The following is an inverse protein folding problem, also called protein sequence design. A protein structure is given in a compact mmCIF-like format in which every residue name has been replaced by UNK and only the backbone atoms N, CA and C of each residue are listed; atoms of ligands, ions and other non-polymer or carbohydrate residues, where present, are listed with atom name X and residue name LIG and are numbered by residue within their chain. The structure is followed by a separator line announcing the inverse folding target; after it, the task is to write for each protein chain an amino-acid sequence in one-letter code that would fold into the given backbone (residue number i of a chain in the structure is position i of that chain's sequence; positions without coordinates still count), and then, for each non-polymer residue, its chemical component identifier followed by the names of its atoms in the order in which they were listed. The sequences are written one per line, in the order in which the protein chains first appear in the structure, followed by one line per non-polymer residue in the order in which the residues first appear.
data_IF_083859351345
#
_entry.id   IF_083859351345
#
_cell.length_a   1.000
_cell.length_b   1.000
_cell.length_c   1.000
_cell.angle_alpha   90.00
_cell.angle_beta   90.00
_cell.angle_gamma   90.00
#
_symmetry.space_group_name_H-M   'P 1'
#
loop_
_entity.id
_entity.type
_entity.pdbx_description
1 polymer ?
#
# COMPACT_ATOMS: atom_id res chain seq x y z
N UNK A 1 -7.66 1.24 -13.42
CA UNK A 1 -8.49 1.63 -12.12
C UNK A 1 -8.77 0.64 -11.75
N UNK A 2 -7.19 -0.07 -11.14
CA UNK A 2 -7.32 -1.27 -10.27
C UNK A 2 -6.31 -0.90 -8.97
N UNK A 3 -6.01 0.33 -8.75
CA UNK A 3 -4.86 0.57 -7.74
C UNK A 3 -5.13 1.27 -6.69
N UNK A 4 -5.82 1.69 -6.33
CA UNK A 4 -6.48 2.14 -5.07
C UNK A 4 -6.39 1.02 -4.28
N UNK A 5 -5.75 -0.07 -4.27
CA UNK A 5 -6.15 -1.77 -3.82
C UNK A 5 -5.18 -1.82 -2.26
N UNK A 6 -4.29 -1.01 -2.15
CA UNK A 6 -3.29 -1.66 -1.12
C UNK A 6 -3.23 -0.76 -0.05
N UNK A 7 -3.23 0.58 -0.04
CA UNK A 7 -2.92 1.57 0.98
C UNK A 7 -4.78 1.66 1.34
N UNK A 8 -5.90 1.41 0.62
CA UNK A 8 -6.79 1.21 1.01
C UNK A 8 -7.55 0.18 1.80
N UNK A 9 -7.23 -0.60 1.69
CA UNK A 9 -7.11 -2.34 2.42
C UNK A 9 -6.54 -2.39 4.08
N UNK A 10 -5.15 -1.46 3.68
CA UNK A 10 -4.52 -1.45 4.75
C UNK A 10 -5.36 -0.71 5.50
N UNK A 11 -5.86 0.96 5.30
CA UNK A 11 -6.71 1.38 5.89
C UNK A 11 -8.21 0.88 6.72
N UNK A 12 -8.83 0.28 5.41
CA UNK A 12 -10.16 -0.22 5.89
C UNK A 12 -10.02 -1.75 6.93
N UNK A 13 -9.29 -2.43 6.77
CA UNK A 13 -9.00 -3.75 6.97
C UNK A 13 -8.85 -3.97 9.01
N UNK A 14 -7.88 -2.59 9.44
CA UNK A 14 -8.13 -2.56 10.60
C UNK A 14 -9.34 -1.98 11.89
N UNK A 15 -10.11 -1.79 10.60
CA UNK A 15 -11.62 -1.26 11.36
C UNK A 15 -12.48 -2.16 11.21
N UNK A 16 -12.26 -3.31 10.21
CA UNK A 16 -13.11 -4.32 10.01
C UNK A 16 -12.67 -5.38 10.67
N UNK A 17 -11.89 -5.47 11.39
CA UNK A 17 -11.22 -6.58 12.47
C UNK A 17 -11.81 -6.01 13.61
N UNK A 18 -11.83 -4.89 14.12
CA UNK A 18 -12.16 -4.42 14.95
C UNK A 18 -13.72 -4.46 15.80
N UNK A 19 -14.25 -4.19 14.63
CA UNK A 19 -15.92 -4.20 13.95
C UNK A 19 -16.45 -6.20 14.22
N UNK A 20 -15.41 -6.85 13.94
CA UNK A 20 -15.97 -8.24 13.65
C UNK A 20 -15.65 -8.67 15.39
N UNK A 21 -14.55 -8.66 15.78
CA UNK A 21 -14.24 -8.76 17.28
C UNK A 21 -15.02 -8.73 18.60
N UNK A 22 -15.59 -7.59 18.34
CA UNK A 22 -17.17 -7.63 19.36
C UNK A 22 -16.16 -6.90 20.83
N UNK A 23 -15.35 -7.61 21.12
CA UNK A 23 -15.26 -6.79 22.41
C UNK A 23 -13.88 -5.51 22.51
N UNK A 24 -14.53 -4.68 23.32
CA UNK A 24 -13.98 -3.15 24.30
C UNK A 24 -13.95 -2.08 23.10
N UNK A 25 -15.07 -1.38 24.25
CA UNK A 25 -14.69 0.42 24.00
C UNK A 25 -13.48 0.83 24.54
N UNK A 26 -12.46 0.71 23.27
CA UNK A 26 -11.78 1.58 23.45
C UNK A 26 -11.80 2.96 22.90
N UNK A 27 -11.89 4.21 23.49
CA UNK A 27 -12.39 5.43 22.99
C UNK A 27 -11.29 5.97 22.11
N UNK A 28 -12.30 6.24 20.60
CA UNK A 28 -12.01 6.54 19.00
C UNK A 28 -10.91 7.71 19.20
N UNK A 29 -10.21 7.97 20.38
CA UNK A 29 -9.54 8.96 20.38
C UNK A 29 -7.86 8.66 20.21
N UNK A 30 -7.08 7.68 20.94
CA UNK A 30 -5.81 7.21 20.88
C UNK A 30 -5.26 6.35 19.61
N UNK A 31 -6.50 5.56 19.58
CA UNK A 31 -6.44 4.93 18.02
C UNK A 31 -5.89 5.96 16.98
N UNK A 32 -6.71 7.48 16.66
CA UNK A 32 -6.44 8.23 15.93
C UNK A 32 -5.53 9.54 16.09
N UNK A 33 -4.65 9.74 16.70
CA UNK A 33 -3.41 10.22 16.35
C UNK A 33 -2.54 10.11 15.07
N UNK A 34 -3.57 10.44 13.61
CA UNK A 34 -2.66 10.28 12.50
C UNK A 34 -3.68 10.21 11.78
N UNK A 35 -5.61 9.60 11.61
CA UNK A 35 -5.94 9.13 10.83
C UNK A 35 -7.33 9.81 10.79
N UNK A 36 -8.22 10.16 10.09
CA UNK A 36 -9.01 10.60 9.76
C UNK A 36 -10.15 9.82 9.67
N UNK A 37 -11.37 9.91 10.61
CA UNK A 37 -12.33 8.68 10.46
C UNK A 37 -13.64 9.06 9.73
N UNK A 38 -13.61 10.38 9.06
CA UNK A 38 -14.72 10.63 7.93
C UNK A 38 -14.30 10.13 7.00
N UNK A 39 -13.06 10.22 6.39
CA UNK A 39 -12.22 9.60 5.51
C UNK A 39 -12.14 8.38 4.74
N UNK A 40 -12.29 7.41 6.61
CA UNK A 40 -12.64 6.30 6.21
C UNK A 40 -13.44 5.76 5.74
N UNK A 41 -14.51 5.96 6.47
CA UNK A 41 -15.90 5.71 5.94
C UNK A 41 -16.19 6.16 4.33
N UNK A 42 -15.27 7.02 3.94
CA UNK A 42 -15.77 7.01 2.54
C UNK A 42 -14.98 6.42 1.68
N UNK A 43 -13.84 6.02 2.24
CA UNK A 43 -12.87 5.08 1.44
C UNK A 43 -13.76 3.43 1.62
N UNK A 44 -14.12 2.84 2.87
CA UNK A 44 -14.77 2.00 2.64
C UNK A 44 -15.93 1.99 1.62
N UNK A 45 -16.64 2.69 1.73
CA UNK A 45 -17.97 2.97 0.83
C UNK A 45 -17.47 3.03 -0.97
N UNK A 46 -16.07 3.68 -1.22
CA UNK A 46 -16.04 3.94 -2.61
C UNK A 46 -15.36 2.08 -2.95
N UNK A 47 -15.18 1.46 -1.92
CA UNK A 47 -13.74 -0.10 -2.06
C UNK A 47 -15.50 -0.63 -2.85
N UNK A 48 -16.31 -0.75 -2.10
CA UNK A 48 -17.62 -1.16 -2.20
C UNK A 48 -17.86 -0.95 -3.67
N UNK A 49 -18.08 0.15 -3.31
CA UNK A 49 -19.09 0.93 -4.80
C UNK A 49 -18.25 0.18 -6.03
N UNK A 50 -16.97 0.94 -5.89
CA UNK A 50 -16.19 0.81 -7.47
C UNK A 50 -15.57 -1.12 -7.58
N UNK A 51 -15.71 -1.64 -6.69
CA UNK A 51 -15.23 -3.20 -7.05
C UNK A 51 -16.14 -4.15 -6.53
N UNK A 52 -16.84 -4.03 -6.01
CA UNK A 52 -17.94 -4.83 -4.96
C UNK A 52 -17.04 -5.17 -3.94
N UNK A 53 -17.57 -6.17 -2.95
CA UNK A 53 -16.97 -7.07 -1.66
C UNK A 53 -16.74 -8.38 -1.75
N UNK A 54 -16.40 -8.83 -3.64
CA UNK A 54 -16.21 -10.00 -3.77
C UNK A 54 -14.93 -9.86 -4.97
N UNK A 55 -14.27 -8.94 -4.88
CA UNK A 55 -13.13 -9.27 -5.36
C UNK A 55 -12.08 -10.40 -4.62
N UNK A 56 -11.08 -10.90 -5.52
CA UNK A 56 -10.37 -11.84 -4.78
C UNK A 56 -9.45 -11.55 -4.09
N UNK A 57 -9.00 -10.61 -3.90
CA UNK A 57 -7.88 -9.86 -3.90
C UNK A 57 -8.23 -8.58 -2.33
N UNK A 58 -9.44 -8.55 -2.21
CA UNK A 58 -9.98 -7.72 -1.07
C UNK A 58 -10.27 -9.12 0.10
N UNK A 59 -10.84 -10.01 -0.47
CA UNK A 59 -11.13 -10.96 0.26
C UNK A 59 -9.52 -11.63 0.89
N UNK A 60 -8.54 -12.18 -0.16
CA UNK A 60 -7.35 -12.64 1.04
C UNK A 60 -6.72 -11.56 1.22
N UNK A 61 -6.82 -10.10 1.15
CA UNK A 61 -6.34 -8.98 2.38
C UNK A 61 -6.69 -9.09 3.33
N UNK A 62 -8.47 -9.10 3.54
CA UNK A 62 -9.11 -9.57 4.86
C UNK A 62 -8.74 -10.82 5.43
N UNK A 63 -8.29 -12.01 4.72
CA UNK A 63 -7.85 -13.04 5.40
C UNK A 63 -6.44 -13.14 6.20
N UNK A 64 -6.18 -12.59 5.26
CA UNK A 64 -3.89 -12.56 5.63
C UNK A 64 -4.06 -11.91 6.60
N UNK A 65 -5.16 -10.77 7.18
CA UNK A 65 -4.25 -9.47 8.22
C UNK A 65 -5.89 -9.97 9.00
N UNK A 66 -6.54 -10.66 9.28
CA UNK A 66 -7.68 -11.06 9.69
C UNK A 66 -7.30 -11.05 11.58
N UNK A 67 -5.98 -11.72 11.74
CA UNK A 67 -5.49 -11.27 13.04
C UNK A 67 -4.75 -10.81 13.48
N UNK A 68 -4.08 -9.53 12.95
CA UNK A 68 -3.46 -8.41 12.52
C UNK A 68 -4.46 -7.60 13.90
N UNK A 69 -3.60 -6.86 14.90
CA UNK A 69 -3.96 -6.14 16.01
C UNK A 69 -3.07 -4.83 15.23
N UNK A 70 -3.52 -3.29 16.00
CA UNK A 70 -2.83 -2.11 16.04
C UNK A 70 -1.58 -2.48 15.32
N UNK A 71 -0.32 -3.10 16.11
CA UNK A 71 1.04 -2.76 16.40
C UNK A 71 1.13 -3.02 14.96
N UNK A 72 0.92 -4.54 14.20
CA UNK A 72 1.16 -5.04 13.48
C UNK A 72 0.79 -4.33 11.75
N UNK A 73 0.46 -3.16 12.10
CA UNK A 73 -0.36 -2.00 10.77
C UNK A 73 1.03 -1.53 10.78
N UNK A 74 1.33 -0.88 12.21
CA UNK A 74 2.23 0.31 12.61
C UNK A 74 3.47 0.07 12.37
N UNK A 75 4.03 -0.96 12.03
CA UNK A 75 5.08 -1.95 12.14
C UNK A 75 4.74 -2.35 10.32
N UNK A 76 3.81 -2.79 9.70
CA UNK A 76 4.04 -2.71 8.64
C UNK A 76 4.10 -1.17 8.02
N UNK A 77 3.11 -0.20 8.18
CA UNK A 77 3.34 0.97 7.81
C UNK A 77 5.19 1.35 8.09
N UNK A 78 5.62 1.09 8.87
CA UNK A 78 7.33 1.56 9.26
C UNK A 78 7.86 0.87 8.37
N UNK A 79 7.96 -0.33 7.96
CA UNK A 79 8.46 -0.96 7.15
C UNK A 79 8.43 -0.67 5.70
N UNK A 80 7.36 0.14 5.49
CA UNK A 80 7.08 0.60 3.84
C UNK A 80 7.94 2.16 4.09
N UNK A 81 7.34 2.96 4.69
CA UNK A 81 8.48 3.92 4.89
C UNK A 81 9.93 3.95 4.86
N UNK A 82 10.01 2.88 5.56
CA UNK A 82 11.89 2.76 5.87
C UNK A 82 12.03 2.44 4.36
N UNK A 83 11.24 1.45 3.43
CA UNK A 83 11.70 1.56 2.12
C UNK A 83 11.79 2.45 1.11
N UNK A 84 10.76 3.45 1.36
CA UNK A 84 10.58 4.35 0.31
C UNK A 84 11.71 5.00 0.35
N UNK A 85 12.23 5.17 1.92
CA UNK A 85 13.12 6.18 2.26
C UNK A 85 14.72 5.43 1.29
N UNK A 86 14.29 4.48 1.63
CA UNK A 86 15.60 3.70 0.94
C UNK A 86 15.62 3.89 -0.72
N UNK A 87 14.54 3.57 -1.21
CA UNK A 87 14.28 3.76 -2.77
C UNK A 87 14.49 5.55 -2.70
N UNK A 88 14.25 6.46 -2.59
CA UNK A 88 14.25 7.82 -2.59
C UNK A 88 16.38 7.94 -2.50
N UNK A 89 16.85 7.22 -1.26
CA UNK A 89 17.72 7.27 -1.27
C UNK A 89 19.13 7.11 -2.73
N UNK A 90 18.82 5.76 -3.56
CA UNK A 90 19.18 5.26 -4.74
C UNK A 90 18.79 5.77 -5.86
N UNK A 91 17.53 6.73 -5.89
CA UNK A 91 17.34 7.38 -6.97
C UNK A 91 17.85 8.82 -6.90
N UNK A 92 17.99 9.14 -5.57
CA UNK A 92 19.12 10.86 -5.29
C UNK A 92 20.39 9.76 -5.87
N UNK A 93 20.93 9.06 -5.87
CA UNK A 93 22.13 8.99 -6.50
C UNK A 93 21.94 8.48 -8.11
N UNK A 94 21.01 8.86 -8.52
CA UNK A 94 20.80 8.58 -9.80
C UNK A 94 20.78 6.47 -10.33
N UNK A 95 20.51 6.26 -9.50
CA UNK A 95 20.35 4.71 -9.94
C UNK A 95 19.34 4.48 -10.85
N UNK A 96 19.50 3.61 -12.15
CA UNK A 96 18.31 3.34 -12.87
C UNK A 96 17.27 2.26 -12.14
N UNK A 97 15.67 3.08 -12.88
CA UNK A 97 14.94 1.55 -11.64
C UNK A 97 14.90 0.41 -12.27
N UNK A 98 15.64 -0.22 -13.34
CA UNK A 98 15.77 -1.32 -13.36
C UNK A 98 17.39 -2.14 -12.75
N UNK A 99 17.67 -1.50 -12.01
CA UNK A 99 19.48 -1.39 -11.80
C UNK A 99 19.25 -2.58 -10.74
N UNK A 100 20.18 -3.28 -10.37
CA UNK A 100 19.93 -4.55 -9.29
C UNK A 100 19.79 -3.81 -8.15
N UNK A 101 20.34 -2.70 -7.56
CA UNK A 101 19.99 -2.08 -6.28
C UNK A 101 18.80 -1.60 -6.27
N UNK A 102 18.05 -0.66 -7.33
CA UNK A 102 17.32 -0.83 -7.33
C UNK A 102 15.65 -1.72 -7.46
N UNK A 103 16.08 -2.31 -8.26
CA UNK A 103 15.10 -4.52 -8.06
C UNK A 103 15.37 -4.88 -6.57
N UNK A 104 16.29 -4.75 -6.00
CA UNK A 104 16.50 -5.59 -4.70
C UNK A 104 15.08 -4.62 -4.05
N UNK A 105 15.38 -3.29 -3.94
CA UNK A 105 14.36 -2.92 -3.33
C UNK A 105 13.17 -2.86 -3.72
N UNK A 106 12.74 -2.99 -4.96
CA UNK A 106 11.34 -3.40 -5.58
C UNK A 106 10.75 -4.86 -5.22
N UNK A 107 12.00 -5.47 -4.88
CA UNK A 107 11.43 -7.36 -4.60
C UNK A 107 10.63 -6.75 -2.99
N UNK A 108 11.81 -6.11 -2.38
CA UNK A 108 11.33 -6.45 -1.02
C UNK A 108 9.76 -5.23 -0.49
N UNK A 109 9.35 -4.60 -1.55
CA UNK A 109 8.35 -3.63 -1.93
C UNK A 109 7.26 -4.65 -2.33
N UNK A 110 7.54 -5.18 -3.25
CA UNK A 110 6.41 -6.64 -3.35
C UNK A 110 6.57 -7.86 -2.55
N UNK A 111 7.15 -8.32 -1.40
CA UNK A 111 6.74 -8.93 -0.71
C UNK A 111 6.29 -8.25 0.92
N UNK A 112 6.34 -6.95 0.94
CA UNK A 112 5.40 -6.16 1.93
C UNK A 112 3.90 -5.94 1.29
N UNK A 113 3.88 -6.32 0.19
CA UNK A 113 2.18 -5.92 -0.50
C UNK A 113 2.09 -7.76 -0.46
N UNK A 114 2.54 -8.65 -0.41
CA UNK A 114 1.94 -9.88 -0.41
C UNK A 114 1.64 -10.11 0.99
N UNK A 115 2.23 -9.72 2.25
CA UNK A 115 1.66 -9.35 3.48
C UNK A 115 0.51 -9.32 3.43
N UNK A 116 -0.60 -8.59 2.49
CA UNK A 116 -1.84 -8.02 2.18
C UNK A 116 -2.55 -8.98 2.05
N UNK A 117 -1.68 -8.99 0.17
CA UNK A 117 -2.31 -9.74 -0.89
C UNK A 117 -1.57 -10.33 -1.75
N UNK A 118 -1.60 -10.92 -2.50
CA UNK A 118 -0.67 -11.68 -3.48
C UNK A 118 -1.05 -10.73 -4.62
N UNK A 119 -0.13 -9.81 -5.31
CA UNK A 119 -0.72 -8.82 -6.79
C UNK A 119 -0.28 -10.24 -8.05
N UNK A 120 -0.69 -9.71 -8.92
CA UNK A 120 -0.41 -10.87 -10.35
C UNK A 120 0.31 -9.65 -10.89
N UNK A 121 1.22 -10.03 -12.03
CA UNK A 121 1.77 -8.88 -13.10
C UNK A 121 1.27 -7.86 -13.17
N UNK A 122 -0.23 -7.66 -13.78
CA UNK A 122 -0.75 -6.17 -14.01
C UNK A 122 -1.15 -5.83 -13.27
N UNK A 123 -1.80 -6.19 -11.46
CA UNK A 123 -1.78 -5.54 -11.03
C UNK A 123 -0.96 -4.89 -10.35
N UNK A 124 0.37 -5.60 -9.93
CA UNK A 124 1.79 -4.82 -9.26
C UNK A 124 2.08 -3.70 -10.81
N UNK A 125 1.99 -3.70 -12.00
CA UNK A 125 2.26 -2.69 -12.49
C UNK A 125 1.22 -2.14 -12.25
N UNK A 126 -0.19 -2.21 -12.39
CA UNK A 126 -1.12 -1.10 -11.95
C UNK A 126 -0.72 -0.01 -10.76
N UNK A 127 -0.35 -1.12 -9.41
CA UNK A 127 -0.03 -0.30 -8.80
C UNK A 127 1.02 0.89 -8.92
N UNK A 128 2.04 0.46 -9.81
CA UNK A 128 3.06 1.51 -10.09
C UNK A 128 2.42 2.89 -10.79
N UNK A 129 1.80 2.51 -11.99
CA UNK A 129 1.09 3.32 -12.94
C UNK A 129 0.13 4.28 -11.92
N UNK A 130 -0.82 4.20 -10.53
CA UNK A 130 -1.86 4.79 -9.93
C UNK A 130 -0.55 5.43 -9.43
N UNK A 131 0.68 5.37 -8.54
CA UNK A 131 1.63 6.29 -8.09
C UNK A 131 1.70 7.37 -8.81
N UNK A 132 1.65 7.54 -10.20
CA UNK A 132 1.88 8.63 -10.74
C UNK A 132 0.09 9.34 -11.36
N UNK A 133 -0.38 8.62 -11.54
CA UNK A 133 -1.76 9.01 -12.03
C UNK A 133 -3.08 9.73 -10.75
N UNK A 134 -3.03 9.14 -9.46
CA UNK A 134 -3.29 9.75 -8.73
C UNK A 134 -2.67 11.03 -7.61
N UNK A 135 -3.56 11.83 -7.86
CA UNK A 135 -2.49 13.34 -7.18
C UNK A 135 -1.94 13.04 -5.71
N UNK A 136 -3.06 12.06 -4.88
CA UNK A 136 -2.66 12.29 -3.81
C UNK A 136 -1.42 11.07 -3.14
N UNK A 137 -1.41 10.26 -3.88
CA UNK A 137 -0.04 9.47 -4.29
C UNK A 137 0.82 10.00 -4.43
N UNK A 138 0.90 10.67 -5.96
CA UNK A 138 2.01 11.33 -6.57
C UNK A 138 2.45 12.29 -5.41
N UNK A 139 1.51 13.43 -4.65
CA UNK A 139 1.82 14.30 -3.64
C UNK A 139 2.67 13.61 -2.84
N UNK A 140 2.51 12.49 -2.13
CA UNK A 140 3.34 11.43 -1.15
C UNK A 140 4.55 11.40 -1.66
N UNK A 141 5.08 11.27 -2.62
CA UNK A 141 6.44 10.20 -2.98
C UNK A 141 6.95 11.63 -3.95
N UNK A 142 6.53 12.82 -3.98
CA UNK A 142 7.32 13.68 -4.07
C UNK A 142 7.46 14.72 -3.20
N UNK A 143 6.66 14.37 -1.88
CA UNK A 143 7.02 15.02 -0.62
C UNK A 143 8.36 14.69 -0.09
N UNK A 144 8.80 13.32 -0.84
CA UNK A 144 10.16 12.57 -0.29
C UNK A 144 11.09 13.32 -1.05
N UNK A 145 10.45 12.81 -2.55
CA UNK A 145 11.82 13.68 -3.98
C UNK A 145 11.04 14.09 -5.01
N UNK A 146 10.80 15.06 -5.84
CA UNK A 146 10.39 15.24 -6.99
C UNK A 146 10.51 14.31 -7.91
N UNK A 147 9.46 13.55 -8.52
CA UNK A 147 9.97 12.15 -9.59
C UNK A 147 10.06 10.67 -8.70
N UNK A 148 9.84 10.72 -7.91
CA UNK A 148 10.41 9.40 -6.94
C UNK A 148 8.95 8.40 -6.84
N UNK A 149 7.86 9.36 -8.18
CA UNK A 149 6.53 8.48 -7.98
C UNK A 149 6.64 7.45 -9.61
N UNK A 150 7.17 8.28 -10.19
CA UNK A 150 7.83 8.15 -11.95
C UNK A 150 8.82 6.77 -11.41
N UNK A 151 9.29 6.90 -10.53
CA UNK A 151 10.76 6.24 -10.45
C UNK A 151 10.41 4.80 -10.27
N UNK A 152 9.57 5.03 -9.10
CA UNK A 152 8.67 3.77 -8.33
C UNK A 152 8.23 3.09 -9.71
N UNK A 153 7.27 3.81 -10.26
CA UNK A 153 6.06 3.14 -11.68
C UNK A 153 7.12 2.27 -12.59
N UNK A 154 7.89 2.92 -12.99
CA UNK A 154 9.01 1.97 -14.23
C UNK A 154 10.27 1.19 -13.33
N UNK A 155 10.27 1.63 -11.67
CA UNK A 155 10.90 0.21 -11.06
C UNK A 155 10.08 -0.85 -10.98
N UNK A 156 8.71 -0.82 -10.96
CA UNK A 156 7.91 -1.82 -10.37
C UNK A 156 7.61 -2.51 -12.06
N UNK A 157 7.35 -1.71 -12.81
CA UNK A 157 7.03 -2.38 -14.39
C UNK A 157 8.19 -3.25 -14.59
N UNK A 158 9.79 -2.49 -14.39
CA UNK A 158 10.94 -3.45 -14.89
C UNK A 158 11.18 -5.00 -13.82
N UNK A 159 10.50 -4.70 -12.38
CA UNK A 159 10.25 -5.88 -11.28
C UNK A 159 9.17 -6.93 -11.96
N UNK A 160 8.05 -6.93 -12.21
CA UNK A 160 6.96 -7.13 -12.71
C UNK A 160 6.96 -8.07 -14.30
N UNK A 161 8.10 -7.68 -15.02
CA UNK A 161 8.41 -7.91 -16.50
C UNK A 161 9.50 -8.95 -16.22
N UNK A 162 10.48 -9.17 -15.19
CA UNK A 162 11.40 -9.99 -14.79
C UNK A 162 11.01 -11.14 -14.26
N UNK A 163 10.18 -10.74 -12.93
CA UNK A 163 10.13 -11.77 -11.85
C UNK A 163 8.87 -12.27 -11.63
N UNK A 164 7.31 -11.78 -12.32
CA UNK A 164 6.23 -12.24 -12.54
C UNK A 164 5.59 -12.63 -13.71
#
# INVERSE_FOLDING_TARGET
MEVMRIDRLMQTLAHTIEKLKGERDMSDKELYQGFDMEKQKEYEEEVKTRWGADDPQVKESLAKTAHWIKSDYAEAKQRMDDLHRRVRDVFVRGALPDSPSTQALIGEHYQNIVCFYTPTKEIFQGLGQMYVDDPRFRENYDKLQVGLAEYMRDAMNAYAQREL
#
